data_IF_090449557137
#
_entry.id   IF_090449557137
#
_cell.length_a   1.000
_cell.length_b   1.000
_cell.length_c   1.000
_cell.angle_alpha   90.00
_cell.angle_beta   90.00
_cell.angle_gamma   90.00
#
_symmetry.space_group_name_H-M   'P 1'
#
loop_
_entity.id
_entity.type
_entity.pdbx_description
1 polymer ?
#
# COMPACT_ATOMS: atom_id res chain seq x y z
N UNK A 1 26.20 58.09 -42.54
CA UNK A 1 26.76 56.63 -42.28
C UNK A 1 25.76 56.36 -43.65
N UNK A 2 26.04 54.75 -43.80
CA UNK A 2 25.60 54.24 -44.86
C UNK A 2 24.20 53.42 -44.38
N UNK A 3 23.11 53.54 -44.51
CA UNK A 3 21.56 53.59 -44.32
C UNK A 3 20.75 52.59 -45.77
N UNK A 4 20.63 51.24 -45.76
CA UNK A 4 20.12 50.82 -46.64
C UNK A 4 20.76 50.70 -47.89
N UNK A 5 20.00 50.35 -49.24
CA UNK A 5 20.49 50.21 -50.14
C UNK A 5 21.23 50.76 -51.18
N UNK A 6 22.94 50.69 -51.14
CA UNK A 6 23.50 50.75 -52.37
C UNK A 6 23.89 52.30 -52.54
N UNK A 7 23.79 53.18 -51.43
CA UNK A 7 23.21 54.84 -52.17
C UNK A 7 23.72 55.76 -50.99
N UNK A 8 24.65 56.90 -50.98
CA UNK A 8 25.21 57.76 -50.45
C UNK A 8 24.35 58.88 -51.21
N UNK A 9 23.23 59.57 -50.32
CA UNK A 9 22.37 60.76 -50.66
C UNK A 9 23.06 61.83 -49.70
N UNK A 10 23.34 62.82 -50.50
CA UNK A 10 23.73 63.80 -49.62
C UNK A 10 23.07 65.42 -50.45
N UNK A 11 22.28 66.07 -49.67
CA UNK A 11 22.37 67.50 -49.69
C UNK A 11 23.06 68.24 -49.69
N UNK A 12 23.13 68.57 -51.40
CA UNK A 12 24.38 69.88 -51.84
C UNK A 12 23.97 71.08 -50.68
N UNK A 13 25.13 71.75 -49.96
CA UNK A 13 24.78 72.43 -49.28
C UNK A 13 25.47 74.12 -50.08
N UNK A 14 26.22 73.98 -51.50
CA UNK A 14 26.91 75.18 -51.90
C UNK A 14 25.96 76.04 -52.45
N UNK A 15 26.23 77.24 -51.76
CA UNK A 15 25.77 78.49 -52.25
C UNK A 15 26.78 79.47 -52.94
N UNK A 16 26.21 80.41 -53.98
CA UNK A 16 26.82 81.43 -54.42
C UNK A 16 27.09 82.46 -53.84
N UNK A 17 27.97 83.35 -54.33
CA UNK A 17 28.05 84.55 -53.39
C UNK A 17 26.70 85.29 -53.42
N UNK A 18 25.81 85.04 -54.11
CA UNK A 18 24.23 86.24 -54.24
C UNK A 18 23.67 85.13 -53.03
N UNK A 19 23.94 83.69 -52.45
CA UNK A 19 22.74 82.88 -51.86
C UNK A 19 21.80 81.91 -52.28
N UNK A 20 21.98 81.62 -53.67
CA UNK A 20 21.40 80.99 -54.51
C UNK A 20 22.38 79.64 -54.32
N UNK A 21 21.45 78.18 -54.49
CA UNK A 21 22.09 77.17 -54.40
C UNK A 21 22.91 77.01 -56.36
N UNK A 22 23.85 76.18 -55.89
CA UNK A 22 24.98 76.35 -56.73
C UNK A 22 25.12 74.28 -57.36
N UNK A 23 24.14 74.26 -58.31
CA UNK A 23 24.56 72.95 -59.02
C UNK A 23 26.10 72.51 -59.08
N UNK A 24 26.39 71.35 -58.71
CA UNK A 24 27.94 70.66 -59.13
C UNK A 24 27.84 71.11 -60.22
N UNK A 25 29.41 71.29 -60.64
CA UNK A 25 30.30 71.75 -61.80
C UNK A 25 30.61 70.22 -62.35
N UNK A 26 30.84 69.53 -61.38
CA UNK A 26 31.08 67.95 -62.18
C UNK A 26 31.37 66.79 -60.63
N UNK A 27 31.02 65.51 -61.07
CA UNK A 27 30.75 64.95 -60.12
C UNK A 27 31.56 63.54 -60.20
N UNK A 28 32.31 62.82 -59.18
CA UNK A 28 33.56 61.92 -59.93
C UNK A 28 32.51 60.34 -59.47
N UNK A 29 33.32 59.58 -59.43
CA UNK A 29 32.17 58.20 -59.41
C UNK A 29 30.51 58.06 -59.47
N UNK A 30 30.28 58.11 -60.82
CA UNK A 30 28.98 58.14 -61.29
C UNK A 30 28.03 58.67 -60.30
N UNK A 31 28.45 59.68 -59.37
CA UNK A 31 27.68 60.80 -58.65
C UNK A 31 26.48 61.21 -59.39
N UNK A 32 25.21 61.13 -59.30
CA UNK A 32 23.97 61.77 -60.02
C UNK A 32 23.34 63.23 -58.95
N UNK A 33 23.62 64.19 -59.83
CA UNK A 33 22.53 65.42 -59.39
C UNK A 33 21.49 65.41 -59.27
N UNK A 34 20.48 64.91 -58.40
CA UNK A 34 18.95 65.77 -58.98
C UNK A 34 18.64 67.02 -58.46
N UNK A 35 18.83 67.76 -59.27
CA UNK A 35 18.12 69.22 -59.53
C UNK A 35 16.68 69.49 -58.70
N UNK A 36 16.25 68.98 -59.12
CA UNK A 36 14.48 68.87 -58.32
C UNK A 36 14.38 68.74 -57.01
N UNK A 37 15.56 68.05 -55.97
CA UNK A 37 15.96 68.21 -54.85
C UNK A 37 17.05 68.28 -53.97
N UNK A 38 17.86 69.14 -55.21
CA UNK A 38 19.56 69.34 -54.69
C UNK A 38 19.58 68.84 -53.78
N UNK A 39 19.75 67.33 -54.33
CA UNK A 39 20.80 66.29 -53.69
C UNK A 39 21.60 65.74 -54.51
N UNK A 40 22.78 65.07 -54.44
CA UNK A 40 23.67 64.29 -54.97
C UNK A 40 23.45 62.55 -54.30
N UNK A 41 23.40 62.07 -56.08
CA UNK A 41 23.24 60.65 -54.89
C UNK A 41 24.73 59.50 -56.02
N UNK A 42 25.10 59.28 -55.01
CA UNK A 42 26.68 58.21 -55.69
C UNK A 42 25.60 56.54 -55.46
N UNK A 43 26.01 55.62 -55.93
CA UNK A 43 25.81 54.39 -55.81
C UNK A 43 26.96 53.91 -55.15
N UNK A 44 27.19 53.19 -54.58
CA UNK A 44 27.94 52.36 -53.28
C UNK A 44 28.02 51.02 -53.94
N UNK A 45 29.24 50.21 -54.58
CA UNK A 45 29.05 49.01 -54.27
C UNK A 45 29.51 49.07 -52.63
N UNK A 46 28.32 47.36 -53.21
CA UNK A 46 29.01 46.60 -51.92
C UNK A 46 29.59 46.13 -50.77
N UNK A 47 31.11 46.48 -52.45
CA UNK A 47 32.27 45.61 -51.65
C UNK A 47 32.79 47.14 -51.03
N UNK A 48 32.17 48.08 -51.34
CA UNK A 48 33.34 49.59 -50.94
C UNK A 48 33.61 49.47 -49.12
N UNK A 49 34.78 50.71 -49.13
CA UNK A 49 34.81 50.49 -47.53
C UNK A 49 34.61 51.85 -47.38
N UNK A 50 34.81 52.35 -45.69
CA UNK A 50 35.02 53.71 -45.65
C UNK A 50 35.47 54.15 -46.63
N UNK A 51 35.49 55.82 -46.29
CA UNK A 51 36.18 56.48 -47.89
C UNK A 51 35.60 57.78 -47.92
N UNK A 52 35.54 58.85 -48.81
CA UNK A 52 35.19 59.90 -49.40
C UNK A 52 34.54 59.79 -50.83
N UNK A 53 33.17 60.19 -50.80
CA UNK A 53 32.87 60.93 -52.68
C UNK A 53 33.14 62.33 -52.49
N UNK A 54 33.60 62.97 -53.67
CA UNK A 54 33.83 64.16 -54.06
C UNK A 54 32.63 65.02 -55.20
N UNK A 55 32.66 66.24 -55.16
CA UNK A 55 32.29 66.75 -56.20
C UNK A 55 32.62 68.70 -56.58
N UNK A 56 32.95 69.14 -57.45
CA UNK A 56 33.17 70.06 -57.92
C UNK A 56 32.20 71.20 -57.79
N UNK A 57 32.30 72.33 -57.76
CA UNK A 57 31.63 73.60 -57.91
C UNK A 57 31.98 75.07 -58.40
N UNK A 58 31.41 75.18 -59.02
CA UNK A 58 31.93 76.99 -59.66
C UNK A 58 30.65 77.72 -59.96
N UNK A 59 30.77 78.98 -59.64
CA UNK A 59 30.14 79.99 -60.43
C UNK A 59 30.98 80.35 -61.79
N UNK A 60 30.13 80.34 -62.83
CA UNK A 60 30.69 80.58 -64.05
C UNK A 60 30.22 82.23 -64.29
N UNK A 61 31.35 82.92 -64.91
CA UNK A 61 31.09 84.34 -65.85
C UNK A 61 29.78 84.55 -66.90
N UNK A 62 29.73 85.33 -67.34
CA UNK A 62 28.79 85.58 -68.46
C UNK A 62 29.36 84.79 -69.77
N UNK A 63 30.77 84.09 -69.68
CA UNK A 63 30.65 83.34 -71.19
C UNK A 63 30.99 82.11 -70.80
N UNK A 64 30.69 81.84 -69.13
CA UNK A 64 30.59 80.04 -69.14
C UNK A 64 32.14 79.80 -68.30
N UNK A 65 32.93 80.87 -67.90
CA UNK A 65 33.99 80.60 -67.33
C UNK A 65 34.34 80.30 -66.03
N UNK A 66 34.33 79.03 -65.08
CA UNK A 66 34.63 78.80 -63.95
C UNK A 66 35.56 80.13 -63.08
N UNK A 67 35.02 81.38 -62.32
CA UNK A 67 35.93 82.25 -61.99
C UNK A 67 35.77 82.13 -60.44
N UNK A 68 35.03 81.59 -59.47
CA UNK A 68 34.77 81.06 -58.26
C UNK A 68 34.51 79.52 -58.10
N UNK A 69 35.28 78.55 -57.99
CA UNK A 69 34.96 76.99 -57.18
C UNK A 69 35.69 76.61 -56.59
N UNK A 70 35.29 75.47 -56.07
CA UNK A 70 35.94 74.60 -55.22
C UNK A 70 35.55 73.07 -54.96
N UNK A 71 36.29 72.37 -54.05
CA UNK A 71 36.07 70.72 -54.17
C UNK A 71 35.45 70.17 -52.67
N UNK A 72 34.09 69.99 -52.78
CA UNK A 72 33.34 69.21 -51.82
C UNK A 72 34.11 67.56 -52.06
N UNK A 73 34.47 67.53 -50.37
CA UNK A 73 34.66 66.19 -50.05
C UNK A 73 33.63 65.12 -49.27
N UNK A 74 33.09 64.74 -48.80
CA UNK A 74 32.01 64.21 -48.66
C UNK A 74 32.31 62.41 -47.97
N UNK A 75 33.16 62.67 -46.45
CA UNK A 75 33.19 61.47 -46.07
C UNK A 75 32.68 60.71 -45.81
N UNK A 76 32.31 59.13 -45.93
CA UNK A 76 31.14 57.80 -45.53
C UNK A 76 31.66 57.12 -44.97
N UNK A 77 31.44 55.94 -44.28
CA UNK A 77 32.29 54.99 -43.41
C UNK A 77 30.64 53.91 -43.51
N UNK A 78 31.24 53.05 -44.09
CA UNK A 78 30.82 51.42 -44.10
C UNK A 78 30.49 50.62 -42.32
N UNK A 79 29.72 50.82 -42.08
CA UNK A 79 28.90 50.30 -41.18
C UNK A 79 28.93 48.60 -41.32
N UNK A 80 29.54 47.39 -40.80
CA UNK A 80 29.09 46.33 -40.76
C UNK A 80 27.72 45.94 -39.68
N UNK A 81 27.16 44.99 -40.07
CA UNK A 81 26.09 44.62 -38.88
C UNK A 81 27.00 43.52 -37.85
N UNK A 82 25.97 43.77 -36.66
CA UNK A 82 26.70 43.02 -36.01
C UNK A 82 25.44 41.44 -36.12
N UNK A 83 26.01 40.25 -36.57
CA UNK A 83 25.36 39.08 -36.13
C UNK A 83 24.45 38.52 -34.90
N UNK A 84 23.08 38.32 -35.52
CA UNK A 84 21.97 37.64 -34.13
C UNK A 84 22.04 36.94 -34.09
N UNK A 85 22.04 35.94 -32.73
CA UNK A 85 22.39 34.82 -32.08
C UNK A 85 21.15 34.52 -31.63
N UNK A 86 20.55 33.60 -31.98
CA UNK A 86 19.16 32.86 -32.02
C UNK A 86 19.32 31.62 -31.01
N UNK A 87 18.80 32.07 -29.85
CA UNK A 87 18.71 30.93 -28.57
C UNK A 87 17.57 30.22 -28.75
N UNK A 88 17.63 29.25 -27.80
CA UNK A 88 16.14 27.99 -27.53
C UNK A 88 16.48 27.68 -25.99
N UNK A 89 15.99 28.64 -25.15
CA UNK A 89 15.88 28.04 -23.98
C UNK A 89 14.90 27.49 -22.67
N UNK A 90 15.22 26.87 -22.01
CA UNK A 90 14.05 26.78 -20.67
C UNK A 90 13.69 28.25 -20.17
N UNK A 91 12.73 27.49 -18.92
CA UNK A 91 12.20 28.30 -17.76
C UNK A 91 13.66 28.57 -16.86
N UNK A 92 14.40 27.81 -17.17
CA UNK A 92 15.76 27.90 -16.32
C UNK A 92 16.58 29.31 -17.22
N UNK A 93 16.61 29.67 -18.39
CA UNK A 93 17.95 30.11 -19.22
C UNK A 93 18.59 29.08 -19.84
N UNK A 94 18.79 27.72 -19.35
CA UNK A 94 19.69 26.26 -19.88
C UNK A 94 19.44 26.29 -21.44
N UNK A 95 20.20 26.36 -22.15
CA UNK A 95 19.67 26.25 -24.04
C UNK A 95 19.63 24.46 -24.10
N UNK A 96 18.21 24.68 -24.61
CA UNK A 96 18.03 23.48 -24.88
C UNK A 96 17.74 22.66 -25.88
N UNK A 97 18.42 23.55 -27.63
CA UNK A 97 18.39 23.41 -28.98
C UNK A 97 19.48 24.03 -29.59
N UNK A 98 19.83 23.41 -30.65
CA UNK A 98 21.34 24.65 -30.94
C UNK A 98 21.17 25.93 -31.85
N UNK A 99 21.89 26.99 -31.29
CA UNK A 99 21.39 28.24 -31.38
C UNK A 99 22.10 28.09 -32.44
N UNK A 100 21.25 29.58 -33.41
CA UNK A 100 21.63 29.92 -34.52
C UNK A 100 22.10 31.41 -34.75
N UNK A 101 22.91 31.49 -36.00
CA UNK A 101 23.35 32.87 -36.04
C UNK A 101 22.75 33.32 -37.48
N UNK A 102 22.55 34.58 -37.62
CA UNK A 102 21.41 35.28 -38.38
C UNK A 102 22.88 36.74 -39.02
N UNK A 103 23.06 36.80 -40.15
CA UNK A 103 23.92 37.83 -40.99
C UNK A 103 23.43 38.46 -41.92
N UNK A 104 23.22 39.60 -41.91
CA UNK A 104 22.97 40.46 -43.02
C UNK A 104 23.41 41.94 -43.25
N UNK A 105 23.12 42.71 -43.90
CA UNK A 105 23.19 44.40 -43.43
C UNK A 105 22.56 45.26 -42.73
N UNK A 106 23.39 46.53 -42.68
CA UNK A 106 22.76 47.54 -40.98
C UNK A 106 21.42 47.63 -42.05
N UNK A 107 20.83 47.70 -40.68
CA UNK A 107 19.22 48.39 -41.57
C UNK A 107 18.54 47.66 -42.14
N UNK A 108 18.87 46.23 -42.62
CA UNK A 108 18.36 45.33 -43.36
C UNK A 108 17.09 44.38 -42.15
N UNK A 109 16.01 44.01 -42.63
CA UNK A 109 15.19 43.54 -41.57
C UNK A 109 15.94 41.84 -41.43
N UNK A 110 15.29 41.64 -40.96
CA UNK A 110 15.27 39.84 -40.53
C UNK A 110 14.35 39.19 -39.75
N UNK A 111 14.13 37.55 -40.06
CA UNK A 111 12.92 37.44 -38.98
C UNK A 111 13.24 35.87 -38.55
N UNK A 112 13.18 35.63 -37.19
CA UNK A 112 13.92 34.18 -37.00
C UNK A 112 12.35 33.05 -36.76
N UNK A 113 12.60 32.32 -36.71
CA UNK A 113 11.40 31.30 -36.62
C UNK A 113 11.45 30.09 -35.01
N UNK A 114 11.00 30.43 -34.02
CA UNK A 114 11.05 29.18 -33.03
C UNK A 114 11.12 28.02 -33.72
N UNK A 115 11.67 27.06 -32.73
CA UNK A 115 12.04 25.20 -33.86
C UNK A 115 10.53 24.74 -32.88
N UNK A 116 10.70 23.62 -33.04
CA UNK A 116 9.94 22.78 -32.35
C UNK A 116 10.62 21.25 -31.84
N UNK A 117 10.49 21.49 -30.43
CA UNK A 117 11.52 20.89 -29.68
C UNK A 117 10.94 19.52 -29.05
N UNK A 118 11.25 18.28 -28.63
CA UNK A 118 10.76 17.53 -28.48
C UNK A 118 10.67 17.66 -26.86
N UNK A 119 9.08 17.40 -25.89
CA UNK A 119 9.19 17.24 -24.61
C UNK A 119 9.20 18.69 -24.31
N UNK A 120 8.98 20.23 -24.88
CA UNK A 120 8.98 21.12 -24.77
C UNK A 120 8.20 22.17 -25.57
N UNK A 121 7.41 22.88 -24.64
CA UNK A 121 6.30 23.77 -26.03
C UNK A 121 6.70 25.44 -25.12
N UNK A 122 6.63 26.29 -26.88
CA UNK A 122 7.02 27.59 -26.58
C UNK A 122 6.17 27.93 -25.87
N UNK A 123 6.50 29.17 -24.68
CA UNK A 123 5.65 29.68 -24.10
C UNK A 123 5.16 31.07 -24.26
N UNK A 124 5.86 31.71 -25.53
CA UNK A 124 5.68 32.76 -26.42
C UNK A 124 4.11 32.57 -27.27
N UNK A 125 3.06 33.58 -27.83
CA UNK A 125 2.26 33.14 -28.37
C UNK A 125 2.43 33.46 -29.49
N UNK A 126 3.86 33.70 -30.03
CA UNK A 126 4.27 34.00 -31.49
C UNK A 126 5.61 32.89 -31.27
N UNK A 127 4.85 32.20 -32.76
CA UNK A 127 6.31 31.44 -33.59
C UNK A 127 7.24 32.08 -34.28
N UNK A 128 7.40 33.49 -34.50
CA UNK A 128 8.23 34.42 -35.51
C UNK A 128 8.53 35.37 -34.15
N UNK A 129 9.82 35.97 -34.36
CA UNK A 129 10.02 37.21 -33.96
C UNK A 129 10.61 38.00 -35.08
N UNK A 130 11.23 39.11 -35.25
CA UNK A 130 11.33 40.09 -36.07
C UNK A 130 12.36 41.45 -35.94
N UNK A 131 13.09 41.81 -36.43
CA UNK A 131 14.04 42.43 -36.04
C UNK A 131 14.35 43.46 -37.63
N UNK A 132 15.98 44.23 -37.04
CA UNK A 132 16.74 45.05 -37.74
C UNK A 132 18.03 44.76 -37.59
N UNK A 133 19.05 44.61 -38.29
CA UNK A 133 20.18 44.49 -37.87
C UNK A 133 20.76 45.67 -37.85
N UNK A 134 21.90 45.70 -36.29
CA UNK A 134 22.58 46.56 -35.56
C UNK A 134 24.20 46.79 -36.08
N UNK A 135 24.72 47.92 -35.98
CA UNK A 135 26.52 47.63 -35.53
C UNK A 135 26.33 46.66 -34.57
N UNK A 136 26.04 46.57 -33.33
CA UNK A 136 26.20 45.59 -32.30
C UNK A 136 25.47 44.31 -32.35
N UNK A 137 26.05 43.40 -31.67
CA UNK A 137 25.39 41.78 -32.02
C UNK A 137 24.35 41.95 -31.31
N UNK A 138 23.31 40.90 -31.70
CA UNK A 138 21.80 41.35 -30.90
C UNK A 138 22.02 39.51 -30.55
N UNK A 139 21.23 39.50 -29.50
CA UNK A 139 20.89 38.16 -28.95
C UNK A 139 19.14 38.04 -28.53
N UNK A 140 18.53 37.14 -29.54
CA UNK A 140 16.97 36.60 -29.66
C UNK A 140 16.95 35.66 -28.98
N UNK A 141 15.93 35.60 -28.38
CA UNK A 141 15.42 34.20 -27.41
C UNK A 141 14.30 33.82 -27.09
N UNK A 142 14.06 32.43 -27.80
CA UNK A 142 12.81 31.91 -27.54
C UNK A 142 12.78 30.92 -26.49
N UNK A 143 11.65 31.08 -25.55
CA UNK A 143 11.58 30.66 -24.31
C UNK A 143 10.70 29.58 -24.39
N UNK A 144 10.88 28.43 -23.79
CA UNK A 144 10.16 26.99 -24.03
C UNK A 144 9.73 26.76 -22.22
N UNK A 145 8.74 25.63 -21.66
CA UNK A 145 8.58 24.89 -20.76
C UNK A 145 8.32 23.90 -21.01
N UNK A 146 8.47 22.91 -20.31
CA UNK A 146 8.64 21.16 -20.44
C UNK A 146 7.13 21.19 -20.55
N UNK A 147 7.06 19.91 -21.44
CA UNK A 147 5.51 19.49 -21.38
C UNK A 147 5.17 18.56 -20.09
N UNK A 148 3.12 19.11 -20.02
CA UNK A 148 3.22 18.65 -18.33
C UNK A 148 2.67 17.20 -19.51
N UNK A 149 2.67 16.17 -19.01
CA UNK A 149 2.74 14.59 -19.11
C UNK A 149 1.19 14.64 -18.68
N UNK A 150 0.80 13.59 -19.12
CA UNK A 150 -0.25 12.71 -18.77
C UNK A 150 -0.44 12.27 -17.24
N UNK A 151 -1.46 11.86 -16.56
CA UNK A 151 -1.18 11.48 -15.14
C UNK A 151 -0.94 9.93 -14.97
N UNK A 152 -0.15 9.64 -14.37
CA UNK A 152 0.13 7.82 -13.99
C UNK A 152 -0.73 7.90 -12.90
N UNK A 153 -2.01 6.42 -13.04
CA UNK A 153 -2.85 6.16 -12.08
C UNK A 153 -2.02 4.99 -10.97
N UNK A 154 -2.08 4.91 -10.03
CA UNK A 154 -1.54 3.48 -8.92
C UNK A 154 -2.71 2.68 -8.51
N UNK A 155 -2.87 1.36 -9.05
CA UNK A 155 -3.88 0.85 -8.15
C UNK A 155 -3.28 -0.29 -7.31
N UNK A 156 -4.01 -0.82 -6.28
CA UNK A 156 -3.06 -1.72 -5.06
C UNK A 156 -4.93 -2.49 -4.99
N UNK A 157 -4.32 -3.65 -5.27
CA UNK A 157 -5.79 -4.76 -5.27
C UNK A 157 -5.43 -6.44 -5.15
N UNK A 158 -6.49 -6.90 -4.91
CA UNK A 158 -5.91 -8.72 -4.62
C UNK A 158 -6.33 -8.98 -6.12
N UNK A 159 -6.11 -10.52 -5.75
CA UNK A 159 -5.79 -11.43 -7.35
C UNK A 159 -7.22 -11.32 -7.85
N UNK A 160 -8.50 -10.69 -6.86
CA UNK A 160 -9.43 -10.86 -7.33
C UNK A 160 -10.20 -9.85 -7.71
N UNK A 161 -9.20 -8.69 -7.50
CA UNK A 161 -9.78 -6.87 -8.08
C UNK A 161 -10.49 -6.56 -7.08
N UNK A 162 -10.24 -6.90 -5.55
CA UNK A 162 -11.04 -5.99 -4.34
C UNK A 162 -10.17 -5.11 -3.55
N UNK A 163 -10.04 -3.85 -4.26
CA UNK A 163 -9.18 -2.31 -4.17
C UNK A 163 -8.67 -2.76 -2.60
N UNK A 164 -8.11 -2.43 -2.02
CA UNK A 164 -7.19 -2.89 -1.18
C UNK A 164 -6.31 -1.54 0.16
N UNK A 165 -6.07 -0.65 -0.66
CA UNK A 165 -5.55 0.70 -0.50
C UNK A 165 -6.10 1.48 -1.48
N UNK A 166 -6.18 2.96 -1.47
CA UNK A 166 -6.84 4.26 -2.13
C UNK A 166 -5.97 4.16 -3.15
N UNK A 167 -6.26 4.29 -4.41
CA UNK A 167 -5.34 4.62 -5.79
C UNK A 167 -4.60 6.22 -5.25
N UNK A 168 -3.22 5.96 -6.03
CA UNK A 168 -2.49 7.49 -6.40
C UNK A 168 -2.31 7.91 -7.60
N UNK A 169 -2.58 8.87 -7.91
CA UNK A 169 -2.34 9.42 -8.96
C UNK A 169 -1.02 10.21 -8.82
N UNK A 170 0.10 10.43 -9.94
CA UNK A 170 1.19 10.95 -9.84
C UNK A 170 0.81 11.77 -11.24
N UNK A 171 1.96 13.14 -10.61
CA UNK A 171 1.73 13.94 -11.94
C UNK A 171 2.82 14.40 -12.06
N UNK A 172 3.60 14.48 -13.65
CA UNK A 172 5.01 14.94 -13.39
C UNK A 172 5.33 16.02 -14.82
N UNK A 173 6.19 16.07 -15.59
CA UNK A 173 6.83 16.88 -17.13
C UNK A 173 7.29 15.45 -17.79
N UNK A 174 7.06 15.66 -19.05
CA UNK A 174 7.08 14.70 -20.12
C UNK A 174 8.37 14.44 -19.68
N UNK A 175 8.58 12.81 -20.17
CA UNK A 175 10.40 12.09 -19.79
C UNK A 175 10.88 12.20 -18.62
N UNK A 176 10.20 12.76 -17.74
CA UNK A 176 10.33 12.86 -16.11
C UNK A 176 10.69 11.70 -15.29
N UNK A 177 11.47 11.09 -14.53
CA UNK A 177 11.33 9.72 -14.35
C UNK A 177 10.63 9.68 -12.89
N UNK A 178 9.98 8.17 -13.27
CA UNK A 178 9.01 7.81 -11.62
C UNK A 178 9.90 6.68 -11.53
N UNK A 179 9.52 6.28 -9.85
CA UNK A 179 9.78 4.89 -9.25
C UNK A 179 8.82 5.23 -8.21
N UNK A 180 8.58 4.16 -8.25
CA UNK A 180 7.26 3.32 -7.17
C UNK A 180 7.66 2.43 -6.03
N UNK A 181 7.24 2.64 -4.77
CA UNK A 181 7.21 1.69 -3.80
C UNK A 181 6.27 0.81 -3.66
N UNK A 182 6.59 -0.15 -3.57
CA UNK A 182 4.76 -0.98 -3.14
C UNK A 182 5.05 -0.87 -1.25
N UNK A 183 3.82 -0.14 -0.91
CA UNK A 183 2.99 0.01 0.27
C UNK A 183 3.15 -1.57 1.11
N UNK A 184 2.63 -1.81 2.49
CA UNK A 184 2.79 -2.78 3.23
C UNK A 184 1.54 -2.88 3.21
N UNK A 185 0.96 -3.86 3.46
CA UNK A 185 -0.93 -4.15 3.66
C UNK A 185 -0.67 -5.05 4.59
N UNK A 186 -2.03 -4.74 5.97
CA UNK A 186 -2.04 -5.76 6.39
C UNK A 186 -2.97 -7.14 6.03
N UNK A 187 -2.24 -8.38 6.18
CA UNK A 187 -2.72 -9.85 5.77
C UNK A 187 -2.42 -10.20 4.16
N UNK A 188 -1.70 -9.09 3.19
CA UNK A 188 -1.63 -9.02 2.45
C UNK A 188 -0.28 -8.99 2.02
N UNK A 189 0.44 -10.02 0.92
CA UNK A 189 1.76 -9.68 0.86
C UNK A 189 1.84 -9.93 -0.23
N UNK A 190 2.35 -9.03 -1.74
CA UNK A 190 2.75 -8.47 -2.76
C UNK A 190 3.16 -9.54 -3.35
N UNK A 191 2.29 -10.05 -4.83
CA UNK A 191 2.62 -11.61 -5.31
C UNK A 191 4.08 -10.90 -6.18
N UNK A 192 3.80 -9.90 -7.21
CA UNK A 192 5.30 -9.39 -7.84
C UNK A 192 5.49 -7.67 -8.18
N UNK A 193 6.82 -7.19 -7.84
CA UNK A 193 6.44 -6.23 -8.83
C UNK A 193 5.92 -5.70 -10.02
N UNK A 194 5.21 -5.08 -10.31
CA UNK A 194 5.04 -4.74 -11.81
C UNK A 194 5.87 -4.01 -12.73
N UNK A 195 5.83 -4.35 -13.87
CA UNK A 195 7.29 -3.90 -14.88
C UNK A 195 7.21 -2.77 -14.93
N UNK A 196 6.54 -2.06 -14.99
CA UNK A 196 5.92 -0.84 -14.93
C UNK A 196 6.06 0.31 -13.40
N UNK A 197 6.89 -0.61 -12.45
CA UNK A 197 6.67 0.28 -11.26
C UNK A 197 7.97 1.15 -11.60
N UNK A 198 8.45 0.98 -12.64
CA UNK A 198 9.49 2.64 -12.59
C UNK A 198 9.53 2.43 -14.24
N UNK A 199 9.56 4.27 -15.00
CA UNK A 199 10.09 4.37 -15.94
C UNK A 199 9.85 5.85 -15.71
N UNK A 200 9.61 6.60 -16.65
CA UNK A 200 8.74 8.02 -17.67
C UNK A 200 7.73 8.28 -17.64
N UNK A 201 7.27 9.36 -17.21
CA UNK A 201 6.15 9.81 -17.50
C UNK A 201 5.94 10.29 -18.90
N UNK A 202 4.91 9.78 -19.92
CA UNK A 202 4.41 9.86 -21.60
C UNK A 202 3.29 10.62 -21.95
N UNK A 203 2.98 10.84 -22.98
CA UNK A 203 1.65 11.56 -23.55
C UNK A 203 0.42 11.06 -23.08
N UNK A 204 0.15 9.98 -23.32
CA UNK A 204 -0.33 8.62 -22.88
C UNK A 204 -0.79 8.28 -21.63
N UNK A 205 -1.73 8.64 -20.60
CA UNK A 205 -1.83 8.53 -19.36
C UNK A 205 -1.66 6.82 -19.11
N UNK A 206 -1.03 6.34 -17.94
CA UNK A 206 -0.70 5.10 -17.70
C UNK A 206 -0.96 4.37 -16.67
N UNK A 207 -1.27 3.05 -16.52
CA UNK A 207 -1.45 2.63 -14.97
C UNK A 207 -0.56 1.62 -14.29
N UNK A 208 -0.38 1.84 -13.36
CA UNK A 208 0.70 0.81 -12.89
C UNK A 208 -0.27 0.34 -11.62
N UNK A 209 -0.20 -1.24 -11.53
CA UNK A 209 -0.97 -2.25 -10.89
C UNK A 209 0.29 -2.95 -9.90
N UNK A 210 -0.39 -2.73 -8.91
CA UNK A 210 -0.11 -3.57 -7.41
C UNK A 210 -1.20 -4.51 -7.14
N UNK A 211 -0.50 -6.27 -7.32
CA UNK A 211 -1.55 -6.86 -7.21
C UNK A 211 -0.74 -7.57 -5.46
N UNK A 212 -1.47 -8.05 -4.80
CA UNK A 212 -1.61 -8.47 -3.95
C UNK A 212 -2.32 -10.04 -3.14
N UNK A 213 -1.34 -10.98 -3.05
CA UNK A 213 -2.01 -12.02 -2.20
C UNK A 213 -2.47 -12.08 -1.12
N UNK A 214 -3.65 -12.39 -0.54
CA UNK A 214 -3.79 -13.16 0.51
C UNK A 214 -3.10 -13.86 1.33
N UNK A 215 -2.35 -13.22 3.04
CA UNK A 215 -1.89 -14.14 3.58
C UNK A 215 -2.91 -15.30 4.30
N UNK A 216 -2.09 -16.59 4.62
CA UNK A 216 -3.19 -17.41 5.38
C UNK A 216 -3.40 -16.92 6.40
N UNK A 217 -5.12 -16.86 6.98
CA UNK A 217 -5.79 -16.46 8.16
C UNK A 217 -4.72 -17.03 9.62
N UNK A 218 -5.09 -16.68 10.63
CA UNK A 218 -4.72 -17.48 12.15
C UNK A 218 -6.05 -18.18 11.76
N UNK A 219 -5.68 -19.21 12.44
CA UNK A 219 -6.60 -20.83 12.70
C UNK A 219 -7.89 -20.36 13.72
N UNK A 220 -9.24 -21.30 13.26
CA UNK A 220 -10.23 -20.92 14.17
C UNK A 220 -10.40 -22.16 14.29
N UNK A 221 -10.32 -22.30 15.79
CA UNK A 221 -10.25 -23.39 16.62
C UNK A 221 -11.75 -23.64 17.24
N UNK A 222 -12.65 -24.14 16.98
CA UNK A 222 -13.91 -24.86 17.25
C UNK A 222 -13.65 -25.81 18.16
N UNK A 223 -14.10 -25.29 19.44
CA UNK A 223 -14.46 -26.34 21.03
C UNK A 223 -15.45 -26.87 21.41
N UNK A 224 -15.70 -27.76 21.83
CA UNK A 224 -17.11 -28.76 22.36
C UNK A 224 -16.99 -28.91 23.74
N UNK A 225 -17.22 -28.14 24.48
CA UNK A 225 -17.31 -28.23 26.10
C UNK A 225 -18.55 -28.33 26.69
N UNK A 226 -18.25 -28.73 28.04
CA UNK A 226 -19.91 -28.74 28.78
C UNK A 226 -19.85 -27.24 29.70
N UNK A 227 -20.54 -27.31 30.85
CA UNK A 227 -21.08 -25.97 31.35
C UNK A 227 -19.72 -25.78 32.79
N UNK A 228 -19.20 -26.78 32.74
CA UNK A 228 -17.55 -26.48 33.20
C UNK A 228 -15.87 -26.16 32.83
N UNK A 229 -16.52 -26.38 31.22
CA UNK A 229 -14.89 -26.05 30.65
C UNK A 229 -14.45 -27.69 29.96
N UNK A 230 -14.96 -28.12 30.41
CA UNK A 230 -14.59 -30.08 29.75
C UNK A 230 -14.81 -30.36 28.54
N UNK A 231 -13.59 -30.46 27.66
CA UNK A 231 -14.19 -31.03 26.52
C UNK A 231 -14.62 -32.51 26.35
N UNK A 232 -15.71 -32.37 25.68
CA UNK A 232 -16.83 -33.41 25.25
C UNK A 232 -16.23 -34.65 23.82
N UNK A 233 -15.62 -33.53 23.09
CA UNK A 233 -15.27 -34.42 21.83
C UNK A 233 -13.80 -33.48 21.23
N UNK A 234 -12.60 -34.09 20.56
CA UNK A 234 -12.09 -33.41 19.65
C UNK A 234 -12.26 -32.26 19.61
N UNK A 235 -11.67 -31.14 19.21
CA UNK A 235 -11.26 -29.66 18.71
C UNK A 235 -11.08 -29.91 17.57
N UNK A 236 -12.27 -29.05 16.51
CA UNK A 236 -11.90 -29.01 15.28
C UNK A 236 -11.11 -27.54 14.60
N UNK A 237 -10.24 -27.56 13.56
CA UNK A 237 -9.69 -26.29 13.55
C UNK A 237 -10.01 -26.03 12.07
N UNK A 238 -10.23 -24.78 11.65
CA UNK A 238 -10.79 -24.53 10.38
C UNK A 238 -9.16 -23.46 9.87
N UNK A 239 -9.13 -23.28 8.46
CA UNK A 239 -7.67 -22.65 8.17
C UNK A 239 -8.46 -22.08 6.68
N UNK A 240 -8.28 -20.93 6.20
CA UNK A 240 -8.45 -20.24 4.82
C UNK A 240 -7.68 -18.60 5.10
N UNK A 241 -7.77 -18.31 4.27
CA UNK A 241 -6.83 -16.95 3.89
C UNK A 241 -7.34 -15.82 4.56
N UNK A 242 -6.51 -14.64 5.01
CA UNK A 242 -7.20 -13.72 5.57
C UNK A 242 -8.31 -13.25 4.74
N UNK A 243 -9.64 -12.30 5.65
CA UNK A 243 -10.69 -11.76 5.33
C UNK A 243 -11.68 -12.99 4.23
N UNK A 244 -11.48 -14.54 4.44
CA UNK A 244 -12.16 -15.24 3.69
C UNK A 244 -12.84 -15.15 4.87
N UNK A 245 -14.41 -15.79 4.58
CA UNK A 245 -15.48 -16.39 5.71
C UNK A 245 -15.32 -17.53 6.13
N UNK A 246 -15.39 -17.92 7.51
CA UNK A 246 -15.49 -19.41 8.11
C UNK A 246 -17.26 -19.35 8.77
N UNK A 247 -17.79 -20.71 9.22
CA UNK A 247 -18.75 -21.02 9.41
C UNK A 247 -18.28 -22.46 10.22
N UNK A 248 -18.31 -22.09 11.37
CA UNK A 248 -18.44 -23.47 12.62
C UNK A 248 -19.67 -23.41 12.51
N UNK A 249 -20.01 -24.89 12.89
CA UNK A 249 -21.18 -25.40 13.26
C UNK A 249 -21.08 -26.53 14.88
N UNK A 250 -21.98 -26.84 14.84
CA UNK A 250 -22.53 -27.16 16.40
C UNK A 250 -22.40 -29.13 15.77
N UNK A 251 -22.19 -29.54 17.03
CA UNK A 251 -21.92 -31.12 16.68
C UNK A 251 -22.91 -31.61 17.64
N UNK A 252 -23.74 -32.71 17.05
CA UNK A 252 -24.16 -33.37 18.01
C UNK A 252 -23.32 -34.52 18.87
N UNK A 253 -23.72 -34.40 20.13
CA UNK A 253 -22.87 -35.44 21.07
C UNK A 253 -23.73 -36.04 22.18
N UNK A 254 -23.72 -37.23 22.21
CA UNK A 254 -24.68 -38.39 22.48
C UNK A 254 -24.00 -38.07 24.32
N UNK A 255 -25.60 -38.17 24.52
CA UNK A 255 -26.21 -37.56 26.32
C UNK A 255 -25.87 -36.31 26.26
N UNK A 256 -25.79 -35.74 25.50
CA UNK A 256 -25.55 -33.85 25.46
C UNK A 256 -26.67 -32.88 25.14
N UNK A 257 -26.91 -32.32 25.24
CA UNK A 257 -27.67 -31.17 24.33
C UNK A 257 -26.84 -29.43 24.36
N UNK A 258 -27.05 -29.15 23.28
CA UNK A 258 -26.59 -27.47 23.04
C UNK A 258 -27.43 -26.44 23.99
N UNK A 259 -26.31 -26.17 24.67
CA UNK A 259 -27.42 -24.84 25.23
C UNK A 259 -26.59 -23.55 25.63
N UNK A 260 -25.45 -23.27 24.77
CA UNK A 260 -25.33 -21.91 23.92
C UNK A 260 -24.07 -22.23 22.66
N UNK A 261 -24.77 -21.66 21.71
CA UNK A 261 -23.97 -21.17 20.66
C UNK A 261 -23.08 -19.76 20.72
N UNK A 262 -21.97 -19.86 20.24
CA UNK A 262 -21.44 -18.38 20.24
C UNK A 262 -21.62 -17.88 19.05
N UNK A 263 -21.46 -16.42 19.21
CA UNK A 263 -21.64 -15.23 18.50
C UNK A 263 -20.53 -15.16 17.17
N UNK A 264 -19.50 -15.37 17.42
CA UNK A 264 -18.96 -15.67 16.31
C UNK A 264 -18.54 -17.33 15.99
N UNK A 265 -19.49 -18.09 15.46
CA UNK A 265 -19.87 -18.91 14.94
C UNK A 265 -19.83 -18.88 13.63
N UNK A 266 -20.18 -17.43 12.93
CA UNK A 266 -19.45 -17.06 11.85
C UNK A 266 -18.83 -15.91 11.48
N UNK A 267 -17.74 -15.44 11.19
CA UNK A 267 -16.87 -14.52 11.19
C UNK A 267 -16.21 -14.70 9.48
N UNK A 268 -14.59 -14.00 9.57
CA UNK A 268 -13.92 -14.03 8.24
C UNK A 268 -12.52 -14.18 9.63
N UNK A 269 -11.73 -15.28 9.38
CA UNK A 269 -10.40 -15.27 8.89
C UNK A 269 -9.37 -13.88 9.61
N UNK A 270 -8.73 -13.80 10.29
CA UNK A 270 -7.61 -12.53 10.96
C UNK A 270 -6.76 -13.30 11.08
N UNK A 271 -5.42 -12.02 11.02
CA UNK A 271 -4.17 -12.32 11.11
C UNK A 271 -3.86 -13.27 12.70
N UNK A 272 -4.57 -12.64 13.71
CA UNK A 272 -4.30 -13.60 15.22
C UNK A 272 -5.42 -14.90 15.12
N UNK A 273 -4.76 -15.88 15.32
CA UNK A 273 -5.95 -17.24 15.45
C UNK A 273 -7.33 -16.92 16.36
N UNK A 274 -8.24 -17.58 16.25
CA UNK A 274 -9.69 -17.05 16.98
C UNK A 274 -9.87 -18.65 17.47
N UNK A 275 -10.61 -18.29 18.53
CA UNK A 275 -11.14 -19.29 19.43
C UNK A 275 -13.10 -19.32 19.66
N UNK A 276 -13.60 -20.86 19.38
CA UNK A 276 -15.11 -20.53 19.01
C UNK A 276 -15.84 -22.01 19.71
N UNK A 277 -16.48 -21.32 20.76
CA UNK A 277 -16.98 -22.36 21.72
C UNK A 277 -18.53 -23.10 21.73
N UNK A 278 -18.57 -23.81 21.56
CA UNK A 278 -20.09 -24.58 21.63
C UNK A 278 -20.11 -24.91 23.45
N UNK A 279 -21.22 -24.33 24.03
CA UNK A 279 -21.50 -25.47 25.30
C UNK A 279 -22.59 -25.90 25.20
N UNK A 280 -22.41 -26.97 25.72
CA UNK A 280 -23.35 -28.03 26.19
C UNK A 280 -23.97 -28.72 27.63
N UNK A 281 -24.97 -28.80 27.66
CA UNK A 281 -25.20 -29.64 28.91
C UNK A 281 -25.89 -30.81 28.79
N UNK A 282 -25.48 -31.90 30.04
CA UNK A 282 -26.05 -33.49 29.56
C UNK A 282 -27.45 -33.64 29.95
N UNK A 283 -27.86 -34.56 29.36
CA UNK A 283 -29.32 -34.24 28.78
C UNK A 283 -29.74 -35.12 30.09
N UNK A 284 -30.52 -35.38 30.72
CA UNK A 284 -31.58 -35.52 31.76
C UNK A 284 -31.43 -36.58 31.43
N UNK A 285 -31.63 -38.04 32.16
CA UNK A 285 -32.27 -39.31 32.02
C UNK A 285 -33.72 -39.26 32.58
N UNK A 286 -34.69 -40.26 32.17
CA UNK A 286 -35.45 -40.81 32.39
C UNK A 286 -35.37 -41.80 34.14
N UNK A 287 -36.32 -41.75 35.29
CA UNK A 287 -36.14 -41.99 35.80
C UNK A 287 -36.14 -43.72 36.19
N UNK A 288 -35.56 -44.27 37.30
CA UNK A 288 -35.54 -45.98 37.18
C UNK A 288 -36.42 -45.88 38.67
N UNK A 289 -37.52 -46.34 38.61
CA UNK A 289 -38.47 -46.77 39.44
C UNK A 289 -38.14 -48.36 40.48
N UNK A 290 -37.85 -48.35 41.53
CA UNK A 290 -37.32 -49.55 42.19
C UNK A 290 -38.55 -50.06 42.93
N UNK A 291 -39.20 -51.31 42.53
CA UNK A 291 -40.06 -51.55 43.84
C UNK A 291 -39.73 -52.93 44.11
N UNK A 292 -40.55 -52.93 45.76
CA UNK A 292 -40.32 -54.70 46.29
C UNK A 292 -41.62 -54.64 46.65
N UNK A 293 -41.88 -56.12 45.93
CA UNK A 293 -43.55 -56.94 46.02
C UNK A 293 -42.88 -57.89 46.76
N UNK A 294 -44.31 -58.89 47.42
CA UNK A 294 -44.35 -60.10 47.40
C UNK A 294 -44.86 -60.97 46.02
N UNK A 295 -44.57 -62.07 46.21
CA UNK A 295 -44.75 -62.92 44.85
C UNK A 295 -46.08 -63.02 44.86
N UNK A 296 -46.92 -62.38 45.62
CA UNK A 296 -48.51 -62.45 45.86
C UNK A 296 -48.51 -60.60 45.08
N UNK A 297 -47.73 -60.07 44.99
CA UNK A 297 -47.96 -59.03 44.22
C UNK A 297 -47.97 -57.81 45.29
N UNK A 298 -48.14 -58.12 46.58
CA UNK A 298 -48.01 -56.63 47.60
C UNK A 298 -47.40 -56.41 48.12
N UNK A 299 -47.46 -54.75 47.65
CA UNK A 299 -45.70 -53.71 47.78
C UNK A 299 -45.44 -53.92 49.44
N UNK A 300 -44.17 -54.61 49.38
CA UNK A 300 -43.72 -54.62 50.61
C UNK A 300 -42.80 -53.67 51.61
N UNK A 301 -42.28 -52.45 50.46
CA UNK A 301 -41.75 -51.52 50.78
C UNK A 301 -42.18 -50.29 49.69
N UNK A 302 -42.15 -48.52 50.52
CA UNK A 302 -41.70 -47.68 49.34
C UNK A 302 -41.09 -47.74 48.49
N UNK A 303 -41.64 -47.18 46.57
CA UNK A 303 -40.77 -47.12 46.12
C UNK A 303 -39.51 -45.89 45.97
N UNK A 304 -38.42 -46.27 45.60
CA UNK A 304 -37.08 -45.41 45.36
C UNK A 304 -37.21 -45.14 43.76
N UNK A 305 -37.44 -43.78 43.64
CA UNK A 305 -36.85 -43.18 42.31
C UNK A 305 -35.33 -43.02 42.40
N UNK A 306 -34.56 -43.50 41.18
CA UNK A 306 -33.40 -43.05 41.02
C UNK A 306 -33.42 -41.70 39.78
N UNK A 307 -32.57 -41.19 39.95
CA UNK A 307 -32.89 -40.21 38.57
C UNK A 307 -30.96 -40.07 38.73
N UNK A 308 -30.89 -39.43 37.38
CA UNK A 308 -29.33 -39.29 37.43
C UNK A 308 -29.17 -38.57 35.40
N UNK A 309 -27.96 -38.27 34.95
CA UNK A 309 -27.62 -37.72 33.84
C UNK A 309 -28.13 -39.02 32.46
N UNK A 310 -28.06 -38.83 30.93
CA UNK A 310 -28.72 -40.16 30.11
C UNK A 310 -27.37 -40.38 30.24
N UNK A 311 -26.86 -41.65 29.98
CA UNK A 311 -25.72 -42.72 29.90
C UNK A 311 -25.12 -42.64 31.09
N UNK A 312 -25.53 -42.04 32.40
CA UNK A 312 -24.75 -42.01 34.01
C UNK A 312 -25.29 -43.35 34.29
N UNK A 313 -24.35 -44.28 35.26
CA UNK A 313 -24.80 -45.55 36.00
C UNK A 313 -26.00 -45.51 36.77
N UNK A 314 -26.71 -46.61 36.96
CA UNK A 314 -27.63 -46.48 38.58
C UNK A 314 -27.03 -47.87 38.94
N UNK A 315 -27.23 -48.49 39.96
CA UNK A 315 -27.13 -49.55 40.88
C UNK A 315 -28.45 -49.24 41.67
N UNK A 316 -29.45 -50.90 42.18
CA UNK A 316 -29.69 -50.95 42.66
C UNK A 316 -29.79 -52.24 43.37
N UNK A 317 -30.39 -52.83 44.34
CA UNK A 317 -30.02 -53.79 45.61
C UNK A 317 -31.18 -53.99 45.93
N UNK A 318 -31.65 -55.90 46.35
CA UNK A 318 -32.23 -56.10 47.38
C UNK A 318 -32.45 -55.36 48.62
N UNK A 319 -33.60 -55.16 49.49
CA UNK A 319 -33.64 -54.81 50.72
C UNK A 319 -33.49 -56.24 51.50
N UNK A 320 -33.73 -56.20 52.91
CA UNK A 320 -33.82 -56.94 53.98
C UNK A 320 -35.12 -56.75 54.44
N UNK A 321 -36.06 -57.61 54.17
CA UNK A 321 -37.58 -56.88 54.55
C UNK A 321 -38.00 -58.00 55.55
N UNK A 322 -38.09 -57.81 57.08
CA UNK A 322 -38.88 -58.63 57.93
C UNK A 322 -39.87 -59.68 57.36
N UNK A 323 -39.38 -61.34 57.50
CA UNK A 323 -40.39 -62.01 57.29
C UNK A 323 -40.31 -62.43 55.83
N UNK A 324 -39.44 -61.85 55.16
CA UNK A 324 -39.62 -62.30 53.73
C UNK A 324 -38.03 -62.43 53.05
N UNK A 325 -38.01 -63.23 52.46
CA UNK A 325 -37.01 -63.76 51.64
C UNK A 325 -36.78 -63.40 50.39
N UNK A 326 -35.90 -62.77 49.84
CA UNK A 326 -35.15 -62.21 48.55
C UNK A 326 -35.51 -63.58 47.63
N UNK A 327 -36.30 -63.89 46.39
CA UNK A 327 -36.50 -64.75 45.42
C UNK A 327 -35.77 -64.13 44.21
N UNK A 328 -36.23 -63.56 43.82
CA UNK A 328 -35.64 -63.27 42.38
C UNK A 328 -35.79 -61.19 41.98
N UNK A 329 -34.88 -60.72 41.26
CA UNK A 329 -35.15 -59.70 40.45
C UNK A 329 -35.66 -59.53 39.33
N UNK A 330 -36.73 -58.80 39.11
CA UNK A 330 -37.40 -58.33 37.35
C UNK A 330 -37.00 -57.45 36.88
N UNK A 331 -36.50 -56.90 36.02
CA UNK A 331 -35.41 -55.99 34.99
C UNK A 331 -34.32 -55.61 35.41
N UNK A 332 -33.20 -54.69 35.16
CA UNK A 332 -31.91 -54.46 35.25
C UNK A 332 -31.60 -53.95 36.55
N UNK A 333 -30.86 -54.82 37.33
CA UNK A 333 -30.69 -54.50 38.93
C UNK A 333 -29.55 -53.18 38.73
N UNK A 334 -28.76 -53.07 37.62
CA UNK A 334 -27.53 -52.12 37.66
C UNK A 334 -27.81 -51.85 35.71
N UNK A 335 -28.07 -50.59 35.24
CA UNK A 335 -27.78 -50.02 33.81
C UNK A 335 -27.60 -48.91 34.10
N UNK A 336 -27.60 -48.24 33.07
CA UNK A 336 -27.30 -46.45 32.26
C UNK A 336 -29.03 -45.98 32.44
N UNK A 337 -29.07 -44.73 32.87
CA UNK A 337 -30.30 -43.96 32.64
C UNK A 337 -30.87 -43.73 30.76
N UNK A 338 -31.59 -43.90 30.32
CA UNK A 338 -31.65 -43.89 29.30
C UNK A 338 -33.23 -42.78 28.92
N UNK A 339 -33.67 -42.58 27.84
CA UNK A 339 -34.87 -41.67 27.21
C UNK A 339 -36.15 -42.32 27.82
N UNK A 340 -35.97 -43.25 28.33
CA UNK A 340 -37.40 -43.69 28.76
C UNK A 340 -37.28 -44.13 30.36
N UNK A 341 -38.54 -44.26 31.05
CA UNK A 341 -38.28 -44.90 32.14
C UNK A 341 -37.81 -46.22 32.48
N UNK A 342 -37.09 -46.78 33.62
CA UNK A 342 -37.38 -47.70 33.47
C UNK A 342 -37.71 -48.63 35.17
N UNK A 343 -37.99 -49.56 35.18
CA UNK A 343 -38.44 -50.53 36.62
C UNK A 343 -37.95 -51.53 36.72
N UNK A 344 -37.60 -51.78 38.04
CA UNK A 344 -36.39 -52.72 38.83
C UNK A 344 -37.38 -53.38 39.88
N UNK A 345 -37.83 -54.60 40.19
CA UNK A 345 -39.20 -54.94 41.01
C UNK A 345 -37.86 -56.66 41.49
N UNK A 346 -37.97 -56.08 42.71
CA UNK A 346 -37.32 -57.31 43.65
C UNK A 346 -38.42 -57.93 43.80
N UNK A 347 -38.81 -58.99 43.70
CA UNK A 347 -39.58 -59.81 44.22
C UNK A 347 -39.50 -60.65 45.40
N UNK A 348 -40.01 -61.16 46.03
CA UNK A 348 -39.77 -61.70 47.59
C UNK A 348 -40.99 -63.26 47.88
N UNK A 349 -40.54 -63.99 48.71
CA UNK A 349 -41.04 -64.84 49.30
C UNK A 349 -41.74 -64.73 50.89
N UNK A 350 -42.70 -64.41 51.36
CA UNK A 350 -43.41 -64.41 52.75
C UNK A 350 -42.09 -65.69 53.75
N UNK A 351 -41.96 -65.95 54.39
CA UNK A 351 -40.79 -66.85 55.18
C UNK A 351 -42.20 -67.99 55.59
N UNK A 352 -42.09 -68.99 55.42
CA UNK A 352 -43.09 -70.09 55.73
C UNK A 352 -43.40 -70.28 57.41
N UNK A 353 -43.87 -69.62 58.22
CA UNK A 353 -44.05 -69.80 59.47
C UNK A 353 -44.17 -71.79 59.31
N UNK A 354 -42.95 -71.95 59.74
CA UNK A 354 -43.00 -73.81 59.91
C UNK A 354 -44.15 -73.99 61.26
N UNK A 355 -45.13 -74.80 60.88
CA UNK A 355 -45.51 -74.66 61.62
C UNK A 355 -45.51 -76.44 62.06
N UNK A 356 -44.51 -76.04 62.64
CA UNK A 356 -44.43 -77.99 62.90
C UNK A 356 -43.40 -77.70 64.61
N UNK A 357 -43.98 -77.92 65.77
CA UNK A 357 -43.11 -78.29 66.96
C UNK A 357 -43.07 -77.32 67.90
N UNK A 358 -43.68 -77.78 69.26
CA UNK A 358 -43.50 -77.54 70.39
C UNK A 358 -42.11 -77.34 70.80
N UNK A 359 -41.21 -76.14 70.90
CA UNK A 359 -40.00 -76.13 71.94
C UNK A 359 -39.92 -75.54 72.57
N UNK A 360 -39.37 -76.09 73.66
CA UNK A 360 -39.86 -75.27 75.33
C UNK A 360 -38.70 -74.19 75.26
N UNK A 361 -38.86 -73.04 76.12
CA UNK A 361 -38.04 -71.56 76.10
C UNK A 361 -36.64 -71.78 76.67
N UNK A 362 -35.56 -70.77 76.60
CA UNK A 362 -35.27 -69.84 77.35
C UNK A 362 -35.33 -68.45 77.64
N UNK A 363 -36.26 -68.03 78.51
CA UNK A 363 -36.25 -66.98 79.50
C UNK A 363 -35.01 -65.55 78.58
N UNK A 364 -35.39 -64.48 78.66
CA UNK A 364 -35.15 -63.04 79.19
C UNK A 364 -34.05 -62.82 78.35
N UNK A 365 -34.37 -61.12 77.91
CA UNK A 365 -33.49 -60.30 77.61
C UNK A 365 -34.21 -59.16 76.38
N UNK A 366 -35.15 -58.24 76.91
CA UNK A 366 -35.55 -56.82 75.64
C UNK A 366 -35.67 -55.87 76.78
N UNK A 367 -35.19 -54.89 75.92
CA UNK A 367 -35.35 -53.39 76.61
C UNK A 367 -34.64 -52.48 75.71
N UNK A 368 -34.86 -51.17 75.24
CA UNK A 368 -36.37 -51.31 75.12
C UNK A 368 -36.86 -50.44 73.24
N UNK A 369 -37.92 -50.28 72.57
CA UNK A 369 -38.63 -49.55 71.84
C UNK A 369 -37.38 -48.77 71.07
N UNK A 370 -38.12 -48.65 69.71
CA UNK A 370 -38.81 -46.59 69.55
C UNK A 370 -40.25 -46.87 68.48
N UNK A 371 -40.42 -46.35 68.47
CA UNK A 371 -41.54 -45.50 67.54
C UNK A 371 -41.15 -44.01 66.57
N UNK A 372 -41.69 -43.53 65.95
CA UNK A 372 -41.98 -43.74 64.03
C UNK A 372 -40.96 -42.90 63.77
N UNK A 373 -41.09 -42.65 62.39
CA UNK A 373 -40.28 -41.96 61.47
C UNK A 373 -40.27 -40.43 61.68
N UNK A 374 -39.36 -39.82 60.89
CA UNK A 374 -39.35 -38.22 60.64
C UNK A 374 -38.74 -38.39 59.14
N UNK A 375 -38.90 -37.42 57.94
CA UNK A 375 -37.98 -37.12 57.11
C UNK A 375 -36.78 -36.64 56.82
N UNK A 376 -35.91 -37.25 56.10
CA UNK A 376 -34.68 -36.96 55.68
C UNK A 376 -34.16 -36.77 54.55
N UNK A 377 -33.96 -36.01 53.67
CA UNK A 377 -33.29 -36.01 52.33
C UNK A 377 -31.84 -35.95 52.94
N UNK A 378 -31.03 -36.89 51.99
CA UNK A 378 -29.23 -36.36 52.58
C UNK A 378 -28.74 -36.85 51.63
N UNK A 379 -27.75 -36.61 50.54
CA UNK A 379 -26.88 -36.07 50.02
C UNK A 379 -25.88 -37.08 50.03
N UNK A 380 -25.65 -37.36 48.77
CA UNK A 380 -24.21 -38.16 48.42
C UNK A 380 -23.02 -38.17 49.04
N UNK A 381 -22.15 -39.51 49.66
CA UNK A 381 -21.10 -39.39 49.73
C UNK A 381 -20.08 -39.39 48.13
N UNK A 382 -19.29 -38.47 48.55
CA UNK A 382 -18.06 -38.60 47.84
C UNK A 382 -16.83 -39.32 47.79
N UNK A 383 -16.50 -39.85 47.33
CA UNK A 383 -15.03 -41.14 47.24
C UNK A 383 -14.23 -40.29 46.04
N UNK A 384 -13.24 -39.79 46.90
CA UNK A 384 -11.86 -39.76 45.78
C UNK A 384 -10.82 -40.47 46.00
N UNK A 385 -10.64 -40.87 44.62
CA UNK A 385 -9.81 -42.20 44.74
C UNK A 385 -8.13 -41.42 44.53
N UNK A 386 -7.43 -41.84 45.60
CA UNK A 386 -5.80 -41.06 45.53
C UNK A 386 -4.96 -42.37 44.95
N UNK A 387 -4.41 -41.86 43.98
CA UNK A 387 -3.37 -42.80 43.17
C UNK A 387 -2.12 -42.55 44.21
N UNK A 388 -1.47 -44.15 44.52
CA UNK A 388 -0.19 -44.21 45.09
C UNK A 388 0.77 -45.05 44.91
N UNK A 389 1.39 -44.34 44.01
CA UNK A 389 2.52 -45.97 43.55
C UNK A 389 3.34 -46.73 44.93
N UNK A 390 3.92 -47.91 44.60
CA UNK A 390 5.34 -47.70 44.93
C UNK A 390 6.00 -48.58 43.84
N UNK A 391 7.45 -48.74 43.54
CA UNK A 391 8.38 -49.04 42.99
C UNK A 391 9.33 -50.38 43.22
N UNK A 392 9.70 -51.28 42.82
CA UNK A 392 11.08 -51.73 42.42
C UNK A 392 11.39 -53.38 42.06
N UNK A 393 12.85 -53.18 40.89
CA UNK A 393 13.50 -54.47 40.97
C UNK A 393 12.71 -55.48 39.94
N UNK A 394 13.19 -56.16 38.87
CA UNK A 394 14.52 -56.79 38.71
C UNK A 394 14.66 -57.01 37.43
N UNK A 395 16.19 -57.42 37.43
CA UNK A 395 16.68 -57.84 35.87
C UNK A 395 17.23 -59.29 36.14
N UNK A 396 17.24 -60.11 35.20
CA UNK A 396 18.35 -59.76 33.94
C UNK A 396 18.30 -59.94 32.53
N UNK A 397 18.99 -59.62 31.74
CA UNK A 397 20.21 -59.55 31.08
C UNK A 397 20.47 -60.97 30.34
N UNK A 398 20.25 -61.16 28.66
CA UNK A 398 21.50 -61.75 27.74
C UNK A 398 21.03 -61.00 26.60
N UNK A 399 22.19 -60.97 25.32
CA UNK A 399 22.35 -60.55 24.34
C UNK A 399 23.55 -61.04 24.16
N UNK A 400 24.43 -60.81 23.10
CA UNK A 400 23.74 -61.29 21.35
C UNK A 400 24.39 -62.20 20.03
N UNK A 401 23.84 -61.79 19.35
CA UNK A 401 24.26 -62.93 18.15
C UNK A 401 24.30 -61.39 17.33
N UNK A 402 24.78 -61.65 16.03
CA UNK A 402 25.41 -60.60 15.10
C UNK A 402 24.96 -61.13 13.64
N UNK A 403 24.42 -60.40 12.75
CA UNK A 403 25.29 -60.37 11.12
C UNK A 403 25.43 -59.74 10.35
N UNK A 404 26.75 -59.75 9.83
CA UNK A 404 27.06 -58.19 9.42
C UNK A 404 27.27 -58.43 7.49
N UNK A 405 27.35 -57.20 6.70
CA UNK A 405 27.81 -56.96 5.72
C UNK A 405 27.71 -55.83 4.98
N UNK A 406 29.34 -55.36 4.38
CA UNK A 406 29.97 -54.10 3.88
C UNK A 406 30.57 -54.56 2.72
N UNK A 407 31.52 -54.19 1.95
CA UNK A 407 32.07 -52.73 2.24
C UNK A 407 32.06 -52.09 0.16
N UNK A 408 31.90 -50.46 -0.12
CA UNK A 408 33.08 -49.76 -0.94
C UNK A 408 32.82 -49.37 -2.45
N UNK A 409 32.89 -48.64 -3.55
CA UNK A 409 33.88 -47.52 -2.92
C UNK A 409 33.30 -46.43 -4.13
N UNK A 410 33.96 -45.08 -3.57
CA UNK A 410 35.46 -44.41 -3.71
C UNK A 410 35.57 -43.34 -4.27
N UNK A 411 36.42 -42.15 -3.86
CA UNK A 411 36.31 -41.18 -4.15
C UNK A 411 36.55 -39.76 -3.55
N UNK A 412 38.20 -39.60 -3.58
CA UNK A 412 37.90 -38.10 -2.79
C UNK A 412 38.62 -36.96 -3.08
N UNK A 413 38.40 -35.70 -3.14
CA UNK A 413 39.42 -34.36 -3.43
C UNK A 413 38.42 -32.70 -3.09
N UNK A 414 38.86 -31.59 -2.84
CA UNK A 414 39.81 -31.57 -1.98
C UNK A 414 39.58 -30.31 -0.88
N UNK A 415 40.82 -29.91 -0.13
CA UNK A 415 40.60 -28.79 0.82
C UNK A 415 40.55 -27.58 -0.24
N UNK A 416 40.51 -26.18 0.54
CA UNK A 416 40.32 -25.62 1.92
C UNK A 416 39.52 -24.40 2.04
N UNK A 417 39.18 -23.74 3.32
CA UNK A 417 39.52 -22.59 4.27
C UNK A 417 38.09 -22.00 5.19
N UNK A 418 38.83 -21.47 6.20
CA UNK A 418 38.11 -20.47 7.18
C UNK A 418 37.20 -19.97 6.63
N UNK A 419 36.24 -18.69 7.06
CA UNK A 419 36.20 -18.41 8.25
C UNK A 419 35.02 -17.40 8.88
N UNK A 420 35.35 -17.32 10.64
CA UNK A 420 33.83 -16.94 10.93
C UNK A 420 33.41 -14.92 10.80
N UNK A 421 32.61 -15.32 11.47
CA UNK A 421 32.06 -13.40 10.64
C UNK A 421 32.42 -12.76 11.89
N UNK A 422 32.87 -11.44 11.81
CA UNK A 422 33.04 -10.43 12.74
C UNK A 422 31.99 -9.72 13.15
N UNK A 423 31.94 -9.26 14.18
CA UNK A 423 30.80 -8.60 15.21
C UNK A 423 30.92 -6.83 14.60
N UNK A 424 29.53 -6.64 14.69
CA UNK A 424 28.92 -5.28 14.23
C UNK A 424 29.74 -4.12 15.94
N UNK A 425 30.59 -3.29 15.57
CA UNK A 425 30.21 -2.16 16.07
C UNK A 425 31.37 -0.47 16.18
N UNK A 426 31.25 0.19 15.22
CA UNK A 426 31.33 1.47 15.81
C UNK A 426 30.31 2.13 15.09
N UNK A 427 30.36 3.11 16.33
CA UNK A 427 30.32 4.53 16.45
C UNK A 427 30.19 5.95 15.48
N UNK A 428 29.69 7.06 16.12
CA UNK A 428 29.25 7.74 15.23
C UNK A 428 29.51 9.66 15.98
N UNK A 429 30.59 10.07 15.01
CA UNK A 429 31.06 11.25 15.18
C UNK A 429 30.14 12.28 15.39
N UNK A 430 30.36 13.21 15.62
CA UNK A 430 29.10 14.46 16.02
C UNK A 430 30.02 15.83 15.68
N UNK A 431 29.53 16.51 14.69
CA UNK A 431 29.99 18.27 14.39
C UNK A 431 30.54 18.01 13.37
N UNK A 432 30.33 19.19 12.74
CA UNK A 432 29.96 20.56 13.04
C UNK A 432 29.52 21.37 11.56
N UNK A 433 28.33 22.12 11.18
CA UNK A 433 28.62 23.70 11.40
C UNK A 433 27.29 23.92 10.18
N UNK A 434 26.23 24.51 10.62
CA UNK A 434 25.85 25.35 10.68
C UNK A 434 25.94 26.81 9.64
N UNK A 435 25.17 26.71 8.91
CA UNK A 435 25.07 27.92 8.32
C UNK A 435 23.22 27.88 7.33
N UNK A 436 22.40 29.08 7.99
CA UNK A 436 20.96 29.23 7.09
C UNK A 436 19.91 29.82 8.24
N UNK A 437 20.24 30.56 8.93
CA UNK A 437 19.60 31.30 9.67
C UNK A 437 18.77 32.65 9.44
N UNK A 438 17.60 33.07 8.43
CA UNK A 438 16.99 34.59 8.36
C UNK A 438 16.32 33.99 6.72
N UNK A 439 14.89 33.44 6.59
CA UNK A 439 14.33 34.35 5.30
C UNK A 439 12.97 34.09 5.27
N UNK A 440 12.30 33.56 6.88
CA UNK A 440 11.13 33.33 7.42
C UNK A 440 10.43 34.86 7.64
N UNK A 441 10.62 36.26 7.34
CA UNK A 441 9.71 37.40 7.80
C UNK A 441 9.75 38.57 6.30
N UNK A 442 10.10 37.49 5.14
CA UNK A 442 9.95 38.32 3.37
C UNK A 442 8.45 38.12 3.01
N UNK A 443 7.90 37.33 3.14
CA UNK A 443 6.52 36.44 2.40
C UNK A 443 5.12 36.90 3.28
N UNK A 444 5.29 37.43 4.56
CA UNK A 444 4.00 38.01 4.78
C UNK A 444 3.35 39.32 4.34
N UNK A 445 4.58 40.08 4.25
CA UNK A 445 4.29 41.40 4.12
C UNK A 445 3.81 42.02 2.68
N UNK A 446 4.48 40.98 1.65
CA UNK A 446 3.88 41.25 -0.32
C UNK A 446 2.60 40.48 -0.49
N UNK A 447 2.00 39.58 0.35
CA UNK A 447 0.80 39.63 0.38
C UNK A 447 -0.63 40.22 0.40
N UNK A 448 -0.07 41.30 1.59
CA UNK A 448 -0.81 41.62 1.96
C UNK A 448 -1.20 43.20 1.53
N UNK A 449 -0.21 43.73 0.29
CA UNK A 449 -0.14 45.12 -0.03
C UNK A 449 -0.45 45.02 -1.51
N UNK A 450 -1.02 43.50 -1.71
CA UNK A 450 -1.44 43.09 -2.87
C UNK A 450 -2.95 43.25 -3.09
N UNK A 451 -3.73 43.00 -2.26
CA UNK A 451 -5.31 42.35 -2.39
C UNK A 451 -5.65 43.79 -1.61
N UNK A 452 -5.12 44.54 -1.30
CA UNK A 452 -5.86 46.01 -0.98
C UNK A 452 -6.35 47.02 -2.02
N UNK A 453 -5.77 46.58 -3.79
CA UNK A 453 -5.70 47.54 -4.70
C UNK A 453 -6.78 46.42 -5.80
N UNK A 454 -7.82 45.77 -5.17
CA UNK A 454 -8.85 45.67 -6.16
C UNK A 454 -10.49 45.40 -5.56
N UNK A 455 -10.28 46.63 -4.63
CA UNK A 455 -11.47 47.07 -4.26
C UNK A 455 -11.61 48.60 -3.70
N UNK A 456 -11.52 48.95 -5.08
CA UNK A 456 -12.59 50.35 -5.37
C UNK A 456 -12.01 50.85 -7.02
N UNK A 457 -13.28 50.55 -7.77
CA UNK A 457 -13.20 51.14 -9.08
C UNK A 457 -14.36 50.72 -9.28
#
# INVERSE_FOLDING_TARGET
QKTGPSQLVFLNPVLSTKGASLSPFGIYEDGIYQAGTNHIIWHLNPLEKTGSKSFYYAELDAKGTPYNGGRVTVPYEVVKAGPITVRYVNTAGEVIAPERTLTGEYGQSFTAEAVSIPSYALIETTSTMSGVYSEEPQIMTFVYDKVVAAPITVTYESLTGKTLHPAKTLTGKLDEAYQLDAPQISGYTLQAAPKNQSGNFTEEPQTVRFVYQANPGGPVIVHYQDETGKMLVPSHTLSGDYEESYQAEARSIAHYTLTKQPSNATGTFTEAPQTVIYTYKRTPGQPVTVSYHSTTGERLHPERILTGGEGEAYASFALEIPGYHFQQVVGQASGTYTDKPQQVRYLYQPEEKMSGGISTPPTIGQGPSPSPETSGTIQRPSTSVGTSSPSLWSRPSASPTSSETKPVSGGSLTRPSSSALPRTGEQVPVGSVLVGVLLLAGVGYYRWRHHRKQSTK
#
